data_IF_285232212394
#
_entry.id   IF_285232212394
#
_cell.length_a   1.000
_cell.length_b   1.000
_cell.length_c   1.000
_cell.angle_alpha   90.00
_cell.angle_beta   90.00
_cell.angle_gamma   90.00
#
_symmetry.space_group_name_H-M   'P 1'
#
loop_
_entity.id
_entity.type
_entity.pdbx_description
1 polymer ?
#
# COMPACT_ATOMS: atom_id res chain seq x y z
N UNK A 1 -1.22 19.74 2.64
CA UNK A 1 -1.91 19.89 3.63
C UNK A 1 -1.12 21.14 4.95
N UNK A 2 -1.95 21.44 5.67
CA UNK A 2 -1.52 22.74 6.70
C UNK A 2 0.18 22.59 7.20
N UNK A 3 -0.06 21.11 7.96
CA UNK A 3 0.75 20.28 8.77
C UNK A 3 1.77 19.30 7.80
N UNK A 4 2.13 20.02 6.64
CA UNK A 4 2.90 18.71 5.75
C UNK A 4 2.95 17.79 5.41
N UNK A 5 1.56 17.00 5.48
CA UNK A 5 1.20 16.19 5.04
C UNK A 5 0.17 16.42 3.44
N UNK A 6 0.13 15.56 2.41
CA UNK A 6 -0.09 15.61 1.45
C UNK A 6 -1.64 14.59 1.15
N UNK A 7 -2.17 15.09 0.14
CA UNK A 7 -3.77 14.63 -0.56
C UNK A 7 -3.43 14.20 -2.02
N UNK A 8 -4.21 13.10 -2.16
CA UNK A 8 -3.95 12.60 -3.51
C UNK A 8 -5.75 13.18 -3.98
N UNK A 9 -5.69 14.21 -5.10
CA UNK A 9 -6.34 14.59 -5.93
C UNK A 9 -6.91 13.95 -7.46
N UNK A 10 -7.48 13.22 -7.90
CA UNK A 10 -8.10 12.70 -9.01
C UNK A 10 -9.86 12.55 -9.65
N UNK A 11 -10.07 13.72 -9.41
CA UNK A 11 -11.42 13.70 -10.21
C UNK A 11 -11.59 14.24 -11.37
N UNK A 12 -11.41 13.21 -12.25
CA UNK A 12 -10.99 13.52 -13.56
C UNK A 12 -12.52 13.52 -14.17
N UNK A 13 -13.40 13.24 -13.94
CA UNK A 13 -14.82 12.92 -14.23
C UNK A 13 -15.77 14.40 -14.02
N UNK A 14 -15.72 15.46 -14.98
CA UNK A 14 -16.74 16.35 -14.49
C UNK A 14 -17.77 16.42 -13.68
N UNK A 15 -18.58 15.65 -13.22
CA UNK A 15 -19.64 15.38 -11.84
C UNK A 15 -18.61 15.40 -10.61
N UNK A 16 -17.63 14.63 -10.61
CA UNK A 16 -16.26 14.10 -9.01
C UNK A 16 -16.19 15.74 -8.97
N UNK A 17 -15.37 16.37 -10.43
CA UNK A 17 -14.45 17.68 -10.13
C UNK A 17 -15.71 18.70 -9.35
N UNK A 18 -16.68 18.85 -9.94
CA UNK A 18 -17.47 19.58 -9.43
C UNK A 18 -17.76 19.47 -7.79
N UNK A 19 -17.84 18.51 -7.57
CA UNK A 19 -18.09 18.10 -6.19
C UNK A 19 -17.07 18.57 -5.37
N UNK A 20 -15.62 18.12 -5.97
CA UNK A 20 -14.39 18.75 -5.28
C UNK A 20 -14.27 19.97 -4.98
N UNK A 21 -14.84 21.08 -6.24
CA UNK A 21 -14.87 22.03 -6.21
C UNK A 21 -15.53 23.23 -5.02
N UNK A 22 -16.77 22.33 -5.25
CA UNK A 22 -17.61 22.59 -4.18
C UNK A 22 -17.17 22.13 -2.24
N UNK A 23 -16.72 21.43 -2.54
CA UNK A 23 -16.05 20.73 -0.66
C UNK A 23 -15.27 21.39 -0.62
N UNK A 24 -14.43 22.57 -1.42
CA UNK A 24 -13.20 23.27 -0.82
C UNK A 24 -13.69 24.71 -1.08
N UNK A 25 -15.03 24.77 -1.18
CA UNK A 25 -15.31 26.23 -1.22
C UNK A 25 -14.88 26.87 -2.30
N UNK A 26 -14.74 26.42 -3.92
CA UNK A 26 -14.56 27.12 -4.98
C UNK A 26 -15.29 26.83 -6.05
N UNK A 27 -16.43 26.68 -6.18
CA UNK A 27 -17.67 26.43 -6.82
C UNK A 27 -17.06 27.32 -8.40
N UNK A 28 -16.67 28.44 -8.14
CA UNK A 28 -16.25 29.09 -9.15
C UNK A 28 -15.03 28.64 -10.01
N UNK A 29 -14.81 27.60 -9.28
CA UNK A 29 -13.52 26.68 -10.66
C UNK A 29 -14.42 25.52 -11.40
N UNK A 30 -15.90 25.50 -11.28
CA UNK A 30 -16.30 24.53 -12.07
C UNK A 30 -16.97 24.71 -13.74
N UNK A 31 -15.93 23.83 -14.36
CA UNK A 31 -15.98 24.00 -15.93
C UNK A 31 -16.36 22.52 -16.54
N UNK A 32 -16.96 22.53 -17.75
CA UNK A 32 -17.48 21.64 -18.67
C UNK A 32 -15.98 20.69 -18.80
N UNK A 33 -14.61 21.49 -18.50
CA UNK A 33 -13.56 20.39 -19.14
C UNK A 33 -13.43 20.03 -17.61
N UNK A 34 -13.99 19.87 -16.44
CA UNK A 34 -13.39 18.80 -15.47
C UNK A 34 -12.27 19.44 -14.74
N UNK A 35 -11.65 18.93 -14.18
CA UNK A 35 -10.31 19.21 -13.48
C UNK A 35 -8.99 19.57 -14.28
N UNK A 36 -9.73 19.81 -15.77
CA UNK A 36 -8.33 19.86 -16.59
C UNK A 36 -8.44 20.81 -17.53
N UNK A 37 -8.71 22.27 -16.99
CA UNK A 37 -9.39 23.19 -17.80
C UNK A 37 -7.76 23.69 -18.73
N UNK A 38 -8.14 24.51 -19.76
CA UNK A 38 -6.76 24.99 -20.67
C UNK A 38 -5.72 25.83 -19.33
N UNK A 39 -6.32 26.34 -18.00
CA UNK A 39 -5.05 27.62 -17.50
C UNK A 39 -5.31 25.90 -16.15
N UNK A 40 -5.06 24.83 -16.64
CA UNK A 40 -4.63 23.82 -15.47
C UNK A 40 -3.60 24.33 -14.35
N UNK A 41 -2.58 25.07 -14.84
CA UNK A 41 -1.80 25.59 -13.56
C UNK A 41 -2.32 26.22 -12.79
N UNK A 42 -2.84 27.40 -12.90
CA UNK A 42 -3.53 28.35 -11.99
C UNK A 42 -4.55 27.97 -10.87
N UNK A 43 -5.54 26.62 -11.51
CA UNK A 43 -6.33 26.17 -11.10
C UNK A 43 -5.60 24.66 -10.10
N UNK A 44 -4.19 24.42 -10.21
CA UNK A 44 -3.75 23.38 -9.49
C UNK A 44 -3.56 24.62 -8.16
N UNK A 45 -2.56 25.71 -8.44
CA UNK A 45 -2.06 26.72 -7.78
C UNK A 45 -3.05 26.93 -6.73
N UNK A 46 -4.42 27.13 -6.92
CA UNK A 46 -5.46 27.87 -6.37
C UNK A 46 -5.98 26.62 -5.29
N UNK A 47 -6.01 25.25 -5.79
CA UNK A 47 -6.63 24.55 -5.09
C UNK A 47 -5.52 24.00 -4.48
N UNK A 48 -3.90 23.98 -4.47
CA UNK A 48 -2.78 23.89 -3.50
C UNK A 48 -2.91 24.53 -2.60
N UNK A 49 -2.96 25.92 -2.33
CA UNK A 49 -3.63 26.96 -1.76
C UNK A 49 -4.85 26.91 -0.68
N UNK A 50 -5.81 26.45 -1.11
CA UNK A 50 -6.50 25.87 -0.61
C UNK A 50 -6.25 24.94 0.59
N UNK A 51 -5.83 23.72 -0.44
CA UNK A 51 -5.58 22.73 0.89
C UNK A 51 -4.58 23.11 1.84
N UNK A 52 -3.76 23.99 1.87
CA UNK A 52 -2.98 24.27 2.70
C UNK A 52 -3.38 25.19 3.81
N UNK A 53 -4.95 25.13 4.36
CA UNK A 53 -5.82 26.27 4.67
C UNK A 53 -5.85 25.18 6.07
N UNK A 54 -6.28 23.64 5.74
CA UNK A 54 -6.35 22.37 7.07
C UNK A 54 -5.66 21.40 6.78
N UNK A 55 -5.90 20.33 8.31
CA UNK A 55 -4.09 19.63 8.28
C UNK A 55 -5.19 18.46 7.04
N UNK A 56 -4.43 17.30 7.17
CA UNK A 56 -4.81 16.10 6.31
C UNK A 56 -6.06 15.80 6.91
N UNK A 57 -5.89 15.41 7.96
CA UNK A 57 -7.58 14.56 8.89
C UNK A 57 -8.44 16.09 8.91
N UNK A 58 -8.12 17.01 8.81
CA UNK A 58 -9.22 18.04 8.36
C UNK A 58 -10.14 17.60 7.51
N UNK A 59 -9.11 17.56 6.32
CA UNK A 59 -9.80 17.83 4.80
C UNK A 59 -10.38 15.92 5.02
N UNK A 60 -10.05 14.71 5.63
CA UNK A 60 -10.47 13.35 5.48
C UNK A 60 -11.27 13.69 5.67
N UNK A 61 -12.03 14.34 7.34
CA UNK A 61 -13.48 14.47 7.48
C UNK A 61 -14.38 15.12 6.22
N UNK A 62 -14.09 16.08 5.46
CA UNK A 62 -14.99 17.00 4.51
C UNK A 62 -15.03 15.95 3.32
N UNK A 63 -13.82 15.18 2.94
CA UNK A 63 -14.07 14.61 1.84
C UNK A 63 -14.97 12.86 2.16
N UNK A 64 -14.44 12.93 3.26
CA UNK A 64 -14.87 11.13 3.87
C UNK A 64 -17.26 11.20 3.11
N UNK A 65 -17.16 11.84 3.36
CA UNK A 65 -18.74 12.13 2.71
C UNK A 65 -18.96 12.34 1.31
N UNK A 66 -18.36 12.48 0.85
CA UNK A 66 -18.79 12.92 -0.50
C UNK A 66 -17.52 12.31 -2.01
N UNK A 67 -18.06 12.00 -2.78
CA UNK A 67 -17.28 11.22 -3.43
C UNK A 67 -16.66 12.26 -4.84
N UNK A 68 -15.39 12.34 -4.31
CA UNK A 68 -14.46 13.90 -4.86
C UNK A 68 -13.60 13.08 -5.50
N UNK A 69 -13.25 11.83 -5.12
CA UNK A 69 -12.06 11.35 -5.74
C UNK A 69 -10.74 12.36 -5.06
N UNK A 70 -10.92 12.55 -3.82
CA UNK A 70 -9.37 12.66 -3.20
C UNK A 70 -9.27 11.89 -1.88
N UNK A 71 -8.12 11.32 -1.69
CA UNK A 71 -7.82 10.40 -0.75
C UNK A 71 -6.28 10.91 0.06
N UNK A 72 -6.22 10.84 1.69
CA UNK A 72 -4.83 11.25 2.18
C UNK A 72 -3.52 9.98 1.37
N UNK A 73 -2.54 10.89 1.73
CA UNK A 73 -1.29 9.70 1.03
C UNK A 73 -1.16 9.67 2.22
N UNK A 74 -0.60 8.00 2.29
CA UNK A 74 -0.49 7.47 3.90
C UNK A 74 1.25 6.96 3.59
N UNK A 75 1.79 7.26 4.98
CA UNK A 75 2.57 6.69 5.02
C UNK A 75 2.80 4.47 4.61
N UNK A 76 3.89 4.35 4.76
CA UNK A 76 3.66 2.53 4.81
C UNK A 76 3.54 2.07 5.52
N UNK A 77 3.45 2.93 7.22
CA UNK A 77 2.98 2.64 8.57
C UNK A 77 1.45 2.86 8.68
N UNK A 78 1.32 4.25 8.06
CA UNK A 78 -0.49 3.95 8.25
C UNK A 78 -1.11 3.39 7.15
N UNK A 79 -0.33 3.02 5.85
CA UNK A 79 -1.27 1.62 5.11
C UNK A 79 -1.55 0.42 5.39
N UNK A 80 -0.52 -0.10 6.37
CA UNK A 80 -0.46 -0.96 7.02
C UNK A 80 -1.32 -1.35 8.14
N UNK A 81 -1.75 -0.54 8.87
CA UNK A 81 -2.47 -0.35 10.01
C UNK A 81 -4.08 0.37 9.91
N UNK A 82 -4.36 0.84 8.78
CA UNK A 82 -5.49 1.42 8.46
C UNK A 82 -6.59 -0.04 7.90
N UNK A 83 -8.39 0.88 8.42
CA UNK A 83 -8.66 0.05 8.49
C UNK A 83 -9.23 -1.34 7.38
N UNK A 84 -9.01 -0.57 6.05
CA UNK A 84 -8.83 -1.31 4.71
C UNK A 84 -8.34 -2.58 4.77
N UNK A 85 -7.04 -2.28 5.61
CA UNK A 85 -5.45 -3.54 5.63
C UNK A 85 -6.11 -4.10 6.31
N UNK A 86 -6.63 -4.44 7.52
CA UNK A 86 -7.56 -4.80 8.99
C UNK A 86 -8.21 -5.87 8.60
N UNK A 87 -9.73 -4.88 7.76
CA UNK A 87 -10.65 -5.55 7.60
C UNK A 87 -10.49 -6.87 6.26
N UNK A 88 -9.74 -6.65 5.65
CA UNK A 88 -9.56 -6.88 4.75
C UNK A 88 -8.02 -8.35 4.69
N UNK A 89 -7.29 -8.19 5.96
CA UNK A 89 -6.47 -9.82 6.28
C UNK A 89 -5.07 -9.08 5.45
N UNK A 90 -4.74 -7.86 4.69
CA UNK A 90 -3.81 -7.93 4.25
C UNK A 90 -2.10 -7.48 4.77
N UNK A 91 -2.06 -7.57 6.30
CA UNK A 91 -0.78 -7.67 6.51
C UNK A 91 -0.99 -8.84 7.97
N UNK A 92 0.10 -9.67 7.83
CA UNK A 92 0.33 -10.51 8.66
C UNK A 92 1.16 -10.95 9.55
N UNK A 93 1.01 -11.86 10.52
CA UNK A 93 2.28 -12.43 11.59
C UNK A 93 2.66 -13.49 11.56
N UNK A 94 3.87 -14.01 11.17
CA UNK A 94 4.21 -15.27 10.89
C UNK A 94 5.45 -15.38 12.14
N UNK A 95 5.18 -16.49 13.09
CA UNK A 95 5.84 -16.88 13.92
C UNK A 95 7.29 -17.69 13.58
N UNK A 96 7.78 -16.93 14.32
CA UNK A 96 9.47 -17.38 14.22
C UNK A 96 9.86 -18.52 15.06
N UNK A 97 11.14 -19.24 14.92
CA UNK A 97 11.26 -20.73 15.49
C UNK A 97 11.80 -19.73 16.57
N UNK A 98 12.15 -19.04 16.81
CA UNK A 98 12.99 -18.63 18.21
C UNK A 98 11.59 -17.60 18.63
N UNK A 99 10.73 -17.73 18.72
CA UNK A 99 9.16 -17.40 19.07
C UNK A 99 8.50 -15.87 19.11
N UNK A 100 9.60 -15.36 18.02
CA UNK A 100 9.43 -14.05 17.67
C UNK A 100 7.95 -13.65 16.20
N UNK A 101 7.86 -12.86 15.76
CA UNK A 101 7.10 -12.61 15.03
C UNK A 101 7.94 -11.68 13.17
N UNK A 102 7.52 -12.18 12.47
CA UNK A 102 7.56 -11.14 11.29
C UNK A 102 6.41 -10.83 10.72
N UNK A 103 6.11 -9.96 10.57
CA UNK A 103 5.21 -8.68 9.96
C UNK A 103 5.20 -8.92 8.31
N UNK A 104 4.07 -9.34 7.39
CA UNK A 104 4.85 -9.30 6.10
C UNK A 104 3.09 -9.04 5.53
N UNK A 105 3.47 -8.39 3.99
CA UNK A 105 2.11 -8.03 3.22
C UNK A 105 1.31 -9.55 2.89
N UNK A 106 -0.07 -10.02 3.42
CA UNK A 106 -1.06 -11.20 2.80
C UNK A 106 -0.84 -10.86 1.16
N UNK A 107 -1.58 -12.22 0.98
CA UNK A 107 -2.13 -12.02 -0.66
C UNK A 107 -3.07 -10.88 -0.72
N UNK A 108 -3.32 -10.73 -2.15
CA UNK A 108 -4.33 -9.64 -2.12
C UNK A 108 -5.36 -9.90 -2.99
N UNK A 109 -5.35 -10.57 -2.91
CA UNK A 109 -6.65 -11.64 -4.16
C UNK A 109 -6.83 -12.35 -2.51
N UNK A 110 -8.68 -12.31 -2.14
CA UNK A 110 -9.42 -12.81 -1.69
C UNK A 110 -10.30 -14.15 -2.79
N UNK A 111 -10.27 -15.33 -2.26
CA UNK A 111 -10.84 -16.31 -2.61
C UNK A 111 -12.22 -16.75 -2.08
N UNK A 112 -13.41 -16.96 -2.33
CA UNK A 112 -14.47 -17.77 -1.93
C UNK A 112 -14.39 -18.93 -1.11
N UNK A 113 -13.41 -19.84 -1.84
CA UNK A 113 -12.95 -21.19 -1.37
C UNK A 113 -12.13 -21.73 -1.15
N UNK A 114 -11.11 -20.74 -0.71
CA UNK A 114 -9.70 -21.12 -0.50
C UNK A 114 -8.95 -19.80 0.34
N UNK A 115 -8.73 -20.35 1.74
CA UNK A 115 -7.95 -19.32 2.70
C UNK A 115 -6.23 -19.56 2.45
N UNK A 116 -5.36 -18.68 2.04
CA UNK A 116 -4.30 -19.24 1.93
C UNK A 116 -3.56 -19.44 3.57
N UNK A 117 -2.94 -19.94 3.73
CA UNK A 117 -2.17 -20.41 4.80
C UNK A 117 -0.86 -19.85 4.28
N UNK A 118 -0.13 -18.85 5.57
CA UNK A 118 1.01 -18.45 5.44
C UNK A 118 1.91 -19.19 6.80
N UNK A 119 2.84 -19.50 6.34
CA UNK A 119 4.23 -20.61 6.85
C UNK A 119 5.49 -20.35 6.70
N UNK A 120 5.58 -19.57 5.43
CA UNK A 120 7.12 -19.29 5.19
C UNK A 120 7.55 -17.74 5.46
N UNK A 121 8.53 -17.55 5.90
CA UNK A 121 9.77 -16.48 5.98
C UNK A 121 10.49 -16.18 5.07
N UNK A 122 11.14 -15.08 4.72
CA UNK A 122 12.22 -15.24 4.21
C UNK A 122 13.45 -15.97 4.92
N UNK A 123 14.51 -16.37 4.34
CA UNK A 123 15.50 -17.21 4.86
C UNK A 123 16.73 -16.83 4.15
N UNK A 124 17.30 -16.88 4.76
CA UNK A 124 18.90 -16.31 4.34
C UNK A 124 19.68 -17.43 3.03
N UNK A 125 20.21 -17.16 2.37
CA UNK A 125 20.75 -17.83 1.43
C UNK A 125 21.56 -19.81 2.21
N UNK A 126 21.51 -20.60 0.71
CA UNK A 126 21.59 -21.94 1.24
C UNK A 126 20.52 -22.77 2.75
N UNK A 127 19.77 -21.83 3.05
CA UNK A 127 18.62 -22.35 4.30
C UNK A 127 18.26 -23.91 3.81
N UNK A 128 17.37 -24.10 2.64
CA UNK A 128 16.79 -25.15 2.39
C UNK A 128 17.91 -26.29 1.24
N UNK A 129 19.20 -25.87 1.61
CA UNK A 129 20.62 -26.25 0.17
C UNK A 129 19.80 -28.15 0.80
N UNK A 130 20.67 -28.72 2.13
CA UNK A 130 20.58 -30.06 2.76
C UNK A 130 18.87 -30.62 2.42
N UNK A 131 17.45 -29.86 2.54
CA UNK A 131 16.31 -29.83 2.63
C UNK A 131 16.26 -30.69 0.89
N UNK A 132 16.54 -29.75 0.22
CA UNK A 132 16.33 -29.97 -1.42
C UNK A 132 17.03 -31.03 -1.75
N UNK A 133 18.92 -31.36 -1.71
CA UNK A 133 19.39 -32.62 -2.15
C UNK A 133 18.72 -33.66 -1.13
N UNK A 134 18.19 -33.89 0.04
CA UNK A 134 17.51 -35.20 0.17
C UNK A 134 16.54 -35.31 -0.21
N UNK A 135 16.02 -34.39 -0.87
CA UNK A 135 14.53 -34.65 -1.61
C UNK A 135 14.86 -35.69 -3.53
N UNK A 136 16.02 -35.08 -3.86
CA UNK A 136 16.69 -34.79 -4.85
C UNK A 136 17.11 -36.38 -4.61
N UNK A 137 17.30 -36.96 -3.34
CA UNK A 137 17.61 -38.74 -3.12
C UNK A 137 19.37 -38.26 -2.89
N UNK A 138 20.07 -37.43 -2.68
CA UNK A 138 21.36 -37.39 -2.63
C UNK A 138 21.66 -38.26 -0.74
N UNK A 139 22.81 -38.85 -0.54
CA UNK A 139 22.80 -39.48 0.47
C UNK A 139 23.30 -38.28 1.08
N UNK A 140 23.77 -38.11 3.06
CA UNK A 140 24.17 -37.38 3.80
C UNK A 140 25.97 -37.55 3.37
N UNK A 141 26.30 -38.12 3.18
CA UNK A 141 28.18 -38.66 2.51
C UNK A 141 27.98 -37.53 1.44
N UNK A 142 27.20 -37.54 0.58
CA UNK A 142 27.10 -37.08 -0.81
C UNK A 142 27.15 -35.45 -0.57
N UNK A 143 26.49 -34.90 0.44
CA UNK A 143 26.04 -33.46 0.49
C UNK A 143 27.09 -33.09 1.58
N UNK A 144 28.04 -34.20 2.45
CA UNK A 144 28.49 -33.57 3.33
C UNK A 144 29.93 -33.48 2.34
N UNK A 145 30.13 -34.06 1.14
CA UNK A 145 31.41 -34.10 0.52
C UNK A 145 31.74 -32.55 -0.24
N UNK A 146 29.94 -32.33 -0.53
CA UNK A 146 29.89 -31.12 -1.66
C UNK A 146 30.53 -30.15 -0.91
N UNK A 147 30.12 -30.03 0.30
CA UNK A 147 29.80 -28.94 1.50
C UNK A 147 31.50 -28.99 1.98
N UNK A 148 31.92 -29.98 1.89
CA UNK A 148 33.59 -30.10 1.89
C UNK A 148 34.45 -29.36 0.64
N UNK A 149 33.92 -29.51 -0.16
CA UNK A 149 34.19 -28.89 -1.63
C UNK A 149 34.45 -27.70 -1.76
N UNK A 150 33.25 -26.94 -1.09
CA UNK A 150 33.21 -25.31 -1.21
C UNK A 150 32.55 -25.32 -2.27
N UNK A 151 31.45 -26.30 -2.67
CA UNK A 151 30.00 -26.08 -4.11
C UNK A 151 29.12 -25.21 -3.68
N UNK A 152 28.72 -24.64 -2.45
CA UNK A 152 27.89 -24.23 -1.75
C UNK A 152 28.43 -22.79 -1.16
N UNK A 153 29.28 -22.82 -0.71
CA UNK A 153 30.22 -21.40 -0.62
C UNK A 153 30.30 -20.25 -1.30
#
# INVERSE_FOLDING_TARGET
>A
AKDGKYMSVGPLESKFSAVLFEAIGRPDLITPQGIMPANIKDVKEQIRNVFKTKTRDEWLEIFSSVDACVEPVLTVHEALNNEQSEEREMVIDIDLPDGGKVRQPALPIKFSNYKPEYKKIGVPDGFNTKEVLQELGYSEDQITEMENTGLFD
#
